data_IF_611444866181
#
_entry.id   IF_611444866181
#
_cell.length_a   1.000
_cell.length_b   1.000
_cell.length_c   1.000
_cell.angle_alpha   90.00
_cell.angle_beta   90.00
_cell.angle_gamma   90.00
#
_symmetry.space_group_name_H-M   'P 1'
#
loop_
_entity.id
_entity.type
_entity.pdbx_description
1 polymer ?
#
# COMPACT_ATOMS: atom_id res chain seq x y z
N UNK A 1 13.52 -14.43 14.14
CA UNK A 1 12.51 -14.63 15.27
C UNK A 1 12.16 -13.30 15.59
N UNK A 2 10.80 -13.08 15.41
CA UNK A 2 10.14 -11.92 15.77
C UNK A 2 10.07 -11.30 17.60
N UNK A 3 10.61 -10.51 17.86
CA UNK A 3 10.62 -10.72 19.31
C UNK A 3 9.37 -10.68 19.99
N UNK A 4 9.51 -11.55 20.63
CA UNK A 4 7.82 -11.67 22.19
C UNK A 4 7.11 -10.36 22.49
N UNK A 5 5.16 -10.60 21.77
CA UNK A 5 4.98 -9.63 22.05
C UNK A 5 3.96 -8.67 21.17
N UNK A 6 3.79 -8.80 19.96
CA UNK A 6 3.42 -8.14 18.93
C UNK A 6 1.98 -8.46 18.44
N UNK A 7 1.29 -8.85 18.83
CA UNK A 7 0.08 -9.66 17.91
C UNK A 7 -0.13 -8.71 16.92
N UNK A 8 -0.08 -9.50 15.60
CA UNK A 8 -0.26 -8.87 14.62
C UNK A 8 -1.91 -8.52 14.28
N UNK A 9 -2.13 -7.34 13.70
CA UNK A 9 -3.70 -7.53 13.37
C UNK A 9 -3.65 -7.51 11.71
N UNK A 10 -5.46 -7.25 11.22
CA UNK A 10 -5.24 -7.45 9.99
C UNK A 10 -4.95 -5.92 9.37
N UNK A 11 -5.10 -5.49 10.21
CA UNK A 11 -4.88 -3.84 10.00
C UNK A 11 -3.07 -3.77 9.47
N UNK A 12 -2.20 -4.35 10.30
CA UNK A 12 -1.25 -4.55 9.98
C UNK A 12 -0.51 -5.34 8.73
N UNK A 13 -1.22 -6.53 8.47
CA UNK A 13 -1.13 -6.90 7.13
C UNK A 13 -1.50 -6.81 6.54
N UNK A 14 -2.31 -5.03 6.01
CA UNK A 14 -2.55 -4.63 5.08
C UNK A 14 -1.77 -3.80 4.71
N UNK A 15 -1.22 -2.79 5.87
CA UNK A 15 0.25 -1.61 5.98
C UNK A 15 1.28 -2.85 5.30
N UNK A 16 1.76 -4.40 5.51
CA UNK A 16 2.91 -4.81 5.34
C UNK A 16 2.77 -5.20 3.87
N UNK A 17 1.45 -5.49 3.60
CA UNK A 17 1.13 -5.88 2.14
C UNK A 17 0.98 -4.26 1.28
N UNK A 18 0.61 -2.86 1.28
CA UNK A 18 0.97 -2.23 0.72
C UNK A 18 2.77 -1.60 0.54
N UNK A 19 3.36 -2.45 1.59
CA UNK A 19 4.73 -1.47 1.77
C UNK A 19 5.41 -2.69 0.77
N UNK A 20 4.92 -4.04 0.45
CA UNK A 20 5.29 -5.06 -0.64
C UNK A 20 4.96 -4.71 -1.79
N UNK A 21 4.43 -3.66 -1.92
CA UNK A 21 3.51 -3.63 -3.53
C UNK A 21 4.38 -2.43 -3.88
N UNK A 22 4.68 -1.32 -3.00
CA UNK A 22 5.18 -0.35 -2.88
C UNK A 22 7.36 -0.70 -2.92
N UNK A 23 7.68 0.26 -3.34
CA UNK A 23 9.31 0.43 -2.91
C UNK A 23 9.22 1.27 -1.65
N UNK A 24 8.43 1.69 -1.39
CA UNK A 24 8.25 3.03 -0.35
C UNK A 24 7.49 3.84 -0.02
N UNK A 25 7.15 3.99 1.55
CA UNK A 25 5.12 4.56 1.33
C UNK A 25 5.72 5.84 2.45
N UNK A 26 4.98 6.97 2.95
CA UNK A 26 5.15 7.87 3.55
C UNK A 26 3.99 7.20 4.69
N UNK A 27 3.63 8.30 5.58
CA UNK A 27 2.70 7.74 6.81
C UNK A 27 1.05 7.84 6.11
N UNK A 28 1.07 8.85 5.93
CA UNK A 28 -0.53 9.81 4.80
C UNK A 28 -0.87 8.33 3.43
N UNK A 29 0.46 8.09 2.49
CA UNK A 29 0.23 7.02 1.70
C UNK A 29 -0.60 5.95 2.21
N UNK A 30 0.24 5.45 3.01
CA UNK A 30 -0.50 4.09 3.48
C UNK A 30 -2.38 3.94 4.78
N UNK A 31 -2.12 5.47 5.23
CA UNK A 31 -3.19 6.09 5.62
C UNK A 31 -4.67 6.16 4.47
N UNK A 32 -4.48 7.15 3.73
CA UNK A 32 -5.40 6.72 2.47
C UNK A 32 -6.04 5.38 2.18
N UNK A 33 -4.62 4.34 1.52
CA UNK A 33 -4.63 3.38 1.01
C UNK A 33 -5.89 2.14 1.91
N UNK A 34 -5.63 2.53 3.58
CA UNK A 34 -5.79 1.89 4.45
C UNK A 34 -7.71 2.39 5.31
N UNK A 35 -7.93 3.92 4.88
CA UNK A 35 -8.87 4.23 5.02
C UNK A 35 -8.88 4.60 7.08
N UNK A 36 -7.33 5.20 7.10
CA UNK A 36 -7.55 5.13 8.97
C UNK A 36 -6.80 6.66 8.96
N UNK A 37 -6.84 7.26 10.26
CA UNK A 37 -6.22 8.29 10.44
C UNK A 37 -4.96 7.87 10.42
N UNK A 38 -3.94 9.39 9.74
CA UNK A 38 -2.25 9.47 10.01
C UNK A 38 -1.71 8.70 11.25
N UNK A 39 -2.42 9.34 12.39
CA UNK A 39 -1.97 8.95 13.15
C UNK A 39 -2.11 7.78 14.34
N UNK A 40 -2.54 7.25 13.41
CA UNK A 40 -3.18 5.61 13.69
C UNK A 40 -2.03 5.27 13.32
N UNK A 41 -1.75 5.33 11.67
CA UNK A 41 -0.89 4.29 11.15
C UNK A 41 0.75 4.86 11.52
N UNK A 42 1.08 6.38 11.72
CA UNK A 42 2.16 6.52 12.31
C UNK A 42 2.34 5.58 13.50
N UNK A 43 1.54 5.58 14.49
CA UNK A 43 1.50 4.90 15.75
C UNK A 43 1.80 3.27 15.42
N UNK A 44 1.57 2.52 14.35
CA UNK A 44 1.14 1.29 14.15
C UNK A 44 2.61 0.79 13.32
N UNK A 45 3.40 1.92 12.37
CA UNK A 45 4.18 1.43 11.81
C UNK A 45 5.50 1.95 12.87
N UNK A 46 5.65 2.29 13.95
CA UNK A 46 6.63 2.57 15.10
C UNK A 46 6.47 1.33 15.88
N UNK A 47 5.24 0.62 15.59
CA UNK A 47 5.43 -0.82 16.64
C UNK A 47 6.07 -1.67 15.37
N UNK A 48 5.36 -1.45 14.55
CA UNK A 48 6.46 -3.03 13.00
C UNK A 48 7.92 -2.54 13.18
N UNK A 49 8.24 -1.19 13.05
CA UNK A 49 9.65 -1.02 12.85
C UNK A 49 10.31 -1.28 14.34
N UNK A 50 10.07 -1.12 15.27
CA UNK A 50 10.59 -2.08 16.37
C UNK A 50 10.12 -3.44 16.62
N UNK A 51 9.56 -4.25 16.03
CA UNK A 51 9.96 -5.36 15.36
C UNK A 51 10.25 -5.62 14.46
N UNK A 52 10.95 -4.89 13.90
CA UNK A 52 12.03 -5.40 12.78
C UNK A 52 11.21 -6.02 11.50
N UNK A 53 9.93 -5.32 11.31
CA UNK A 53 8.86 -5.78 10.10
C UNK A 53 9.04 -4.65 8.78
N UNK A 54 9.41 -3.31 9.47
CA UNK A 54 9.18 -2.26 8.55
C UNK A 54 10.43 -1.71 8.86
N UNK A 55 11.32 -0.66 8.42
CA UNK A 55 12.43 -0.37 8.58
C UNK A 55 11.61 1.65 7.94
N UNK A 56 12.04 2.33 8.74
CA UNK A 56 11.53 3.86 8.42
C UNK A 56 12.99 4.40 8.52
N UNK A 57 13.14 5.55 7.53
CA UNK A 57 14.09 6.37 7.43
C UNK A 57 13.31 7.70 7.29
N UNK A 58 14.38 9.03 7.65
CA UNK A 58 13.93 10.13 7.30
C UNK A 58 15.39 10.56 6.20
N UNK A 59 14.53 11.41 5.42
CA UNK A 59 15.29 11.79 4.58
C UNK A 59 15.79 13.24 4.95
N UNK A 60 16.94 13.57 4.75
CA UNK A 60 18.01 14.16 5.14
C UNK A 60 17.78 15.82 4.37
N UNK A 61 16.65 16.05 3.96
CA UNK A 61 16.21 17.21 3.80
C UNK A 61 14.55 17.62 3.73
N UNK A 62 14.05 17.08 3.89
CA UNK A 62 12.23 17.48 3.93
C UNK A 62 11.62 16.89 5.33
N UNK A 63 12.35 16.26 6.93
CA UNK A 63 11.74 16.22 7.91
C UNK A 63 10.51 14.51 7.22
N UNK A 64 10.35 14.10 5.99
CA UNK A 64 9.54 13.09 5.67
C UNK A 64 10.14 11.88 6.34
N UNK A 65 8.69 10.94 6.76
CA UNK A 65 9.38 9.27 7.13
C UNK A 65 8.89 9.11 5.96
N UNK A 66 9.97 7.95 5.27
CA UNK A 66 9.48 6.61 4.30
C UNK A 66 9.81 5.06 4.85
N UNK A 67 8.62 4.67 4.83
CA UNK A 67 8.62 3.41 5.29
C UNK A 67 8.83 2.42 4.03
N UNK A 68 9.56 1.21 4.50
CA UNK A 68 10.15 -0.07 3.75
C UNK A 68 9.96 -0.98 4.21
N UNK A 69 8.80 -2.61 3.66
CA UNK A 69 8.73 -3.38 3.85
C UNK A 69 10.58 -4.18 4.46
N UNK A 70 10.60 -4.77 5.28
CA UNK A 70 12.12 -5.64 5.59
C UNK A 70 12.03 -7.24 5.32
N UNK A 71 12.63 -7.71 5.10
CA UNK A 71 12.69 -9.08 4.43
C UNK A 71 12.29 -10.43 5.65
N UNK A 72 12.32 -9.86 6.99
CA UNK A 72 11.07 -10.19 7.58
C UNK A 72 10.12 -9.72 7.85
N UNK A 73 9.92 -8.85 7.52
CA UNK A 73 7.81 -8.43 7.03
C UNK A 73 8.14 -9.33 5.58
N UNK A 74 8.54 -9.21 5.12
CA UNK A 74 7.64 -10.30 3.71
C UNK A 74 7.52 -11.72 4.16
N UNK A 75 8.79 -12.60 4.82
CA UNK A 75 8.47 -13.56 5.37
C UNK A 75 6.92 -13.79 6.94
N UNK A 76 6.78 -13.05 7.08
CA UNK A 76 5.04 -12.97 8.03
C UNK A 76 4.29 -12.73 6.78
N UNK A 77 4.46 -12.47 5.79
CA UNK A 77 3.59 -12.43 4.33
C UNK A 77 3.30 -13.60 3.95
N UNK A 78 4.77 -14.65 3.91
CA UNK A 78 4.37 -15.88 2.92
C UNK A 78 4.87 -15.38 1.99
N UNK A 79 5.50 -14.18 1.60
CA UNK A 79 6.14 -13.63 0.35
C UNK A 79 7.52 -13.69 -0.30
N UNK A 80 7.87 -13.92 -1.02
CA UNK A 80 9.22 -13.61 -1.45
C UNK A 80 9.63 -12.61 -1.05
N UNK A 81 10.87 -12.96 -0.62
CA UNK A 81 11.92 -11.50 -0.39
C UNK A 81 12.33 -11.06 -1.81
N UNK A 82 11.46 -10.11 -2.31
CA UNK A 82 11.92 -9.17 -3.33
C UNK A 82 13.23 -8.32 -3.03
N UNK A 83 14.31 -8.68 -3.59
CA UNK A 83 15.62 -7.35 -3.93
C UNK A 83 14.87 -6.56 -3.55
N UNK A 84 15.43 -5.94 -2.49
CA UNK A 84 15.15 -4.16 -1.87
C UNK A 84 16.20 -3.15 -3.14
N UNK A 85 15.05 -2.90 -3.90
CA UNK A 85 14.91 -1.35 -4.44
C UNK A 85 15.26 -0.74 -4.00
N UNK A 86 16.25 -0.44 -2.95
CA UNK A 86 16.71 0.88 -3.23
C UNK A 86 16.92 2.17 -4.24
N UNK A 87 16.01 2.93 -4.22
CA UNK A 87 16.01 3.85 -5.69
C UNK A 87 17.41 4.32 -5.06
N UNK A 88 17.80 5.04 -6.43
CA UNK A 88 19.14 6.19 -6.39
C UNK A 88 18.39 7.47 -6.27
N UNK A 89 19.09 8.67 -5.57
CA UNK A 89 18.55 9.45 -5.60
C UNK A 89 17.72 10.23 -6.78
N UNK A 90 18.69 10.09 -7.98
CA UNK A 90 17.66 10.98 -9.24
C UNK A 90 16.58 10.32 -9.46
N UNK A 91 16.56 8.66 -9.48
CA UNK A 91 15.21 7.77 -9.43
C UNK A 91 13.35 7.92 -8.37
N UNK A 92 14.40 8.87 -7.24
CA UNK A 92 13.09 9.20 -6.11
C UNK A 92 12.03 10.03 -6.42
N UNK A 93 12.38 11.23 -7.54
CA UNK A 93 11.21 11.95 -7.67
C UNK A 93 10.62 11.08 -9.21
N UNK A 94 11.09 10.62 -9.61
CA UNK A 94 10.35 9.70 -10.68
C UNK A 94 9.32 8.62 -10.15
N UNK A 95 9.86 8.12 -8.98
CA UNK A 95 9.28 6.82 -7.91
C UNK A 95 8.00 7.71 -6.91
N UNK A 96 8.62 8.84 -6.55
CA UNK A 96 7.10 9.64 -6.20
C UNK A 96 6.00 9.96 -6.94
N UNK A 97 6.09 10.51 -8.01
CA UNK A 97 4.83 10.82 -9.30
C UNK A 97 4.92 9.28 -9.42
N UNK A 98 4.85 8.00 -9.25
CA UNK A 98 4.61 7.07 -9.58
C UNK A 98 3.74 6.57 -8.43
N UNK A 99 4.55 7.18 -7.32
CA UNK A 99 3.89 6.57 -6.10
C UNK A 99 2.58 7.38 -6.17
N UNK A 100 2.69 8.52 -6.27
CA UNK A 100 1.08 9.28 -6.23
C UNK A 100 0.20 8.64 -7.74
N UNK A 101 0.55 8.57 -8.52
CA UNK A 101 0.07 7.81 -9.84
C UNK A 101 -0.76 6.82 -9.75
N UNK A 102 -0.13 5.84 -8.85
CA UNK A 102 -0.44 4.13 -8.12
C UNK A 102 -1.44 4.81 -7.09
N UNK A 103 -1.63 5.38 -6.15
CA UNK A 103 -2.35 6.26 -5.16
C UNK A 103 -3.61 6.27 -5.47
N UNK A 104 -3.54 7.30 -6.64
CA UNK A 104 -4.70 8.22 -7.79
C UNK A 104 -5.80 6.89 -8.56
N UNK A 105 -4.53 6.13 -9.17
CA UNK A 105 -4.82 5.08 -9.54
C UNK A 105 -6.00 3.98 -8.57
N UNK A 106 -5.48 3.82 -7.35
CA UNK A 106 -5.69 2.84 -6.43
C UNK A 106 -7.29 3.63 -6.14
N UNK A 107 -7.10 4.47 -5.63
CA UNK A 107 -8.20 5.65 -5.59
C UNK A 107 -9.52 6.06 -6.27
N UNK A 108 -8.94 6.31 -7.34
CA UNK A 108 -9.79 6.28 -8.91
C UNK A 108 -10.74 5.12 -8.79
N UNK A 109 -9.77 3.37 -8.62
CA UNK A 109 -10.65 2.35 -8.50
C UNK A 109 -11.25 2.23 -6.94
N UNK A 110 -10.95 2.63 -6.05
CA UNK A 110 -12.11 2.71 -5.03
C UNK A 110 -13.24 3.74 -5.15
N UNK A 111 -12.85 4.59 -5.39
CA UNK A 111 -13.93 5.50 -6.32
C UNK A 111 -14.68 4.85 -7.87
N UNK A 112 -14.05 4.56 -8.22
CA UNK A 112 -14.99 3.56 -9.60
C UNK A 112 -15.06 2.26 -9.20
N UNK A 113 -14.88 1.37 -8.18
CA UNK A 113 -15.75 0.30 -7.64
C UNK A 113 -16.56 0.72 -6.92
N UNK A 114 -16.48 1.93 -6.12
CA UNK A 114 -17.99 2.06 -5.33
C UNK A 114 -18.80 2.49 -6.57
N UNK A 115 -18.98 3.55 -7.49
CA UNK A 115 -19.89 3.19 -8.74
C UNK A 115 -20.04 2.68 -9.47
N UNK A 116 -18.82 1.41 -9.75
CA UNK A 116 -19.58 0.58 -10.64
C UNK A 116 -20.16 -0.45 -10.14
N UNK A 117 -20.14 -0.71 -9.04
CA UNK A 117 -20.68 -1.80 -7.71
C UNK A 117 -22.18 -1.07 -7.25
N UNK A 118 -22.32 0.05 -7.55
CA UNK A 118 -23.42 0.85 -7.18
C UNK A 118 -24.17 0.82 -9.19
N UNK A 119 -23.31 0.63 -9.59
CA UNK A 119 -24.12 0.54 -11.41
C UNK A 119 -24.62 -1.02 -11.80
N UNK A 120 -23.49 -2.24 -10.99
CA UNK A 120 -23.85 -3.28 -10.93
C UNK A 120 -25.25 -3.81 -10.28
N UNK A 121 -25.27 -3.06 -9.33
CA UNK A 121 -26.33 -2.91 -8.38
C UNK A 121 -27.70 -3.08 -9.39
N UNK A 122 -28.08 -1.40 -9.85
CA UNK A 122 -28.68 -0.79 -10.56
C UNK A 122 -28.69 -1.82 -11.83
N UNK A 123 -28.07 -2.25 -12.36
CA UNK A 123 -28.33 -2.97 -13.58
C UNK A 123 -28.59 -4.57 -13.56
N UNK A 124 -29.09 -4.86 -12.30
CA UNK A 124 -28.74 -6.68 -11.87
C UNK A 124 -27.44 -7.70 -12.67
N UNK A 125 -26.34 -6.77 -12.46
CA UNK A 125 -25.45 -7.88 -13.49
C UNK A 125 -24.99 -8.85 -12.78
N UNK A 126 -24.87 -10.33 -13.14
CA UNK A 126 -24.28 -11.27 -11.72
C UNK A 126 -22.56 -11.20 -11.85
N UNK A 127 -21.93 -11.25 -10.40
CA UNK A 127 -20.62 -11.21 -10.55
C UNK A 127 -19.56 -11.64 -11.86
N UNK A 128 -19.84 -12.58 -12.18
CA UNK A 128 -19.24 -12.63 -13.67
C UNK A 128 -18.76 -11.40 -14.52
N UNK A 129 -20.47 -10.96 -15.23
CA UNK A 129 -20.20 -10.41 -15.90
C UNK A 129 -19.91 -9.14 -15.65
N UNK A 130 -20.43 -8.55 -14.00
CA UNK A 130 -19.19 -7.01 -13.19
C UNK A 130 -17.97 -7.48 -13.61
N UNK A 131 -16.98 -8.43 -13.38
CA UNK A 131 -15.72 -8.32 -13.78
C UNK A 131 -14.94 -8.23 -15.04
N UNK A 132 -16.12 -9.31 -15.87
CA UNK A 132 -15.85 -8.68 -17.26
C UNK A 132 -15.78 -7.15 -17.75
N UNK A 133 -16.84 -6.16 -17.14
CA UNK A 133 -16.66 -5.17 -17.16
C UNK A 133 -15.74 -4.22 -16.93
N UNK A 134 -15.10 -4.72 -15.47
CA UNK A 134 -14.30 -3.93 -14.93
C UNK A 134 -12.76 -4.27 -15.96
N UNK A 135 -12.48 -5.43 -16.12
CA UNK A 135 -11.36 -6.15 -16.78
C UNK A 135 -11.23 -5.12 -18.28
N UNK A 136 -12.70 -4.68 -18.92
CA UNK A 136 -12.60 -4.22 -19.97
C UNK A 136 -12.61 -2.66 -19.84
N UNK A 137 -12.86 -1.83 -19.02
CA UNK A 137 -13.01 -0.58 -18.69
C UNK A 137 -11.34 -0.17 -18.41
N UNK A 138 -11.04 -1.16 -17.54
CA UNK A 138 -9.26 -0.70 -16.97
C UNK A 138 -8.15 -0.31 -18.54
N UNK A 139 -8.70 -1.72 -18.98
CA UNK A 139 -7.86 -2.04 -20.44
C UNK A 139 -7.93 -0.23 -21.52
N UNK A 140 -8.98 0.27 -21.64
CA UNK A 140 -9.00 1.16 -22.43
C UNK A 140 -8.61 2.46 -22.24
N UNK A 141 -7.92 2.60 -20.80
CA UNK A 141 -7.79 4.21 -20.38
C UNK A 141 -6.23 3.60 -20.48
N UNK A 142 -5.55 2.91 -20.49
CA UNK A 142 -4.08 2.75 -20.79
C UNK A 142 -4.01 2.66 -22.34
#
# INVERSE_FOLDING_TARGET
MVKKGLQISERDLMILKILYRLPWAMDWHIAVLIGEAVKYVFGRLNQLARTGLVERKKLLADEEVRNYLTAEGCRVLGFEVKKKRVPKIGRFEHDFDVIDSYILDCLNFDLIQTELLALRDEKGLTTEDFDRLIIFSIFIQI
#
